data_IF_360689201696
#
_entry.id   IF_360689201696
#
_cell.length_a   1.000
_cell.length_b   1.000
_cell.length_c   1.000
_cell.angle_alpha   90.00
_cell.angle_beta   90.00
_cell.angle_gamma   90.00
#
_symmetry.space_group_name_H-M   'P 1'
#
loop_
_entity.id
_entity.type
_entity.pdbx_description
1 polymer ?
#
# COMPACT_ATOMS: atom_id res chain seq x y z
N UNK A 1 18.50 -24.77 0.67
CA UNK A 1 16.70 -25.21 0.40
C UNK A 1 16.32 -24.10 -0.33
N UNK A 2 15.83 -24.10 -1.67
CA UNK A 2 15.25 -23.30 -2.49
C UNK A 2 13.81 -23.24 -1.89
N UNK A 3 13.56 -22.02 -0.86
CA UNK A 3 12.77 -21.17 -0.39
C UNK A 3 11.37 -21.29 -1.65
N UNK A 4 10.45 -22.22 -2.01
CA UNK A 4 9.47 -21.91 -3.12
C UNK A 4 8.77 -20.46 -2.81
N UNK A 5 8.30 -19.68 -3.83
CA UNK A 5 7.71 -18.76 -3.67
C UNK A 5 6.30 -18.50 -4.28
N UNK A 6 5.27 -18.98 -2.90
CA UNK A 6 3.80 -18.95 -2.88
C UNK A 6 3.39 -18.23 -2.34
N UNK A 7 2.05 -17.79 -2.50
CA UNK A 7 1.17 -16.76 -1.33
C UNK A 7 0.92 -17.64 -0.12
N UNK A 8 0.73 -18.58 -0.60
CA UNK A 8 0.28 -19.46 1.10
C UNK A 8 1.45 -19.75 2.13
N UNK A 9 3.10 -20.37 1.40
CA UNK A 9 4.06 -20.40 2.02
C UNK A 9 4.61 -18.91 2.36
N UNK A 10 4.49 -17.98 1.80
CA UNK A 10 5.10 -16.51 2.23
C UNK A 10 3.87 -15.98 3.30
N UNK A 11 2.77 -16.20 3.64
CA UNK A 11 2.19 -15.77 4.57
C UNK A 11 2.11 -16.47 5.97
N UNK A 12 2.43 -17.81 5.50
CA UNK A 12 2.96 -18.72 6.83
C UNK A 12 4.11 -18.54 7.87
N UNK A 13 5.15 -17.99 6.38
CA UNK A 13 6.31 -17.18 6.89
C UNK A 13 6.45 -15.83 7.74
N UNK A 14 5.55 -14.90 7.23
CA UNK A 14 5.53 -13.70 7.75
C UNK A 14 4.56 -13.95 8.95
N UNK A 15 3.48 -14.70 9.25
CA UNK A 15 2.92 -15.18 10.50
C UNK A 15 3.52 -15.66 11.69
N UNK A 16 4.45 -16.95 11.23
CA UNK A 16 5.95 -17.53 12.09
C UNK A 16 6.71 -16.16 12.68
N UNK A 17 7.37 -15.48 11.79
CA UNK A 17 8.29 -14.26 12.32
C UNK A 17 7.60 -13.44 12.91
N UNK A 18 6.50 -13.03 12.76
CA UNK A 18 5.73 -12.27 13.05
C UNK A 18 5.40 -12.27 14.94
N UNK A 19 5.39 -13.92 14.71
CA UNK A 19 4.91 -14.51 16.25
C UNK A 19 6.50 -14.10 16.90
N UNK A 20 7.36 -14.66 16.15
CA UNK A 20 8.91 -14.93 16.51
C UNK A 20 9.30 -13.61 17.14
N UNK A 21 8.53 -12.52 16.67
CA UNK A 21 9.07 -10.92 16.78
C UNK A 21 8.79 -11.09 18.26
N UNK A 22 7.32 -11.42 18.75
CA UNK A 22 6.85 -10.79 19.94
C UNK A 22 7.47 -11.29 21.11
N UNK A 23 8.30 -11.93 21.17
CA UNK A 23 9.64 -12.59 21.63
C UNK A 23 10.51 -11.17 22.06
N UNK A 24 10.98 -10.54 21.27
CA UNK A 24 12.14 -9.28 21.36
C UNK A 24 11.54 -8.29 22.50
N UNK A 25 12.59 -7.91 23.25
CA UNK A 25 12.60 -6.81 24.07
C UNK A 25 11.57 -5.75 23.91
N UNK A 26 12.47 -5.22 22.70
CA UNK A 26 11.20 -4.01 22.07
C UNK A 26 9.23 -4.28 22.21
N UNK A 27 9.21 -5.64 21.94
CA UNK A 27 7.74 -5.87 22.12
C UNK A 27 7.11 -6.31 23.06
N UNK A 28 7.77 -6.67 23.85
CA UNK A 28 7.63 -7.03 25.21
C UNK A 28 7.22 -6.21 26.19
N UNK A 29 6.02 -5.18 26.09
CA UNK A 29 5.71 -4.03 27.03
C UNK A 29 4.35 -4.54 27.87
N UNK A 30 4.26 -4.96 29.10
CA UNK A 30 3.05 -5.53 29.91
C UNK A 30 2.57 -3.81 30.16
N UNK A 31 1.43 -3.87 29.18
CA UNK A 31 0.01 -3.62 29.61
C UNK A 31 -1.33 -2.91 28.51
N UNK A 32 -1.12 -3.52 27.40
CA UNK A 32 -1.89 -4.25 26.39
C UNK A 32 -1.20 -4.92 25.38
N UNK A 33 -2.25 -5.67 25.44
CA UNK A 33 -2.35 -7.05 24.56
C UNK A 33 -1.67 -6.61 22.79
N UNK A 34 -2.17 -7.49 22.42
CA UNK A 34 -1.71 -7.40 20.47
C UNK A 34 -2.38 -6.65 20.01
N UNK A 35 -0.85 -5.93 19.44
CA UNK A 35 -1.20 -4.65 18.59
C UNK A 35 -2.03 -4.66 17.08
N UNK A 36 -2.01 -6.15 16.57
CA UNK A 36 -2.13 -6.21 15.20
C UNK A 36 -3.27 -7.10 15.16
N UNK A 37 -4.33 -7.10 14.46
CA UNK A 37 -5.18 -7.89 14.51
C UNK A 37 -4.54 -9.86 13.98
N UNK A 38 -5.56 -10.73 14.65
CA UNK A 38 -5.11 -11.99 14.96
C UNK A 38 -6.32 -12.70 14.68
N UNK A 39 -6.24 -13.49 14.05
CA UNK A 39 -7.59 -14.81 13.62
C UNK A 39 -7.65 -15.70 14.81
N UNK A 40 -9.16 -16.61 15.06
CA UNK A 40 -9.43 -17.12 15.86
C UNK A 40 -8.94 -18.29 16.69
N UNK A 41 -7.49 -18.70 16.52
CA UNK A 41 -6.46 -18.91 16.92
C UNK A 41 -5.48 -18.12 17.27
N UNK A 42 -5.36 -17.21 17.33
CA UNK A 42 -4.43 -16.05 17.96
C UNK A 42 -3.20 -15.81 17.07
N UNK A 43 -3.54 -16.19 15.61
CA UNK A 43 -2.23 -16.11 14.68
C UNK A 43 -2.66 -14.94 14.60
N UNK A 44 -1.51 -14.05 13.64
CA UNK A 44 -1.69 -12.80 12.90
C UNK A 44 -2.33 -12.66 12.03
N UNK A 45 -3.14 -12.17 11.65
CA UNK A 45 -4.24 -11.63 10.79
C UNK A 45 -3.36 -11.48 9.30
N UNK A 46 -2.55 -11.68 8.84
CA UNK A 46 -1.78 -10.85 7.74
C UNK A 46 -2.44 -10.66 6.50
N UNK A 47 -2.35 -9.77 6.22
CA UNK A 47 -3.00 -10.26 4.44
C UNK A 47 -1.34 -9.77 3.30
N UNK A 48 -1.68 -10.75 2.13
CA UNK A 48 -0.74 -10.66 1.47
C UNK A 48 -0.66 -11.00 0.14
N UNK A 49 -0.26 -10.15 -1.11
CA UNK A 49 -0.91 -10.64 -2.56
C UNK A 49 0.59 -10.23 -2.79
N UNK A 50 0.69 -11.07 -4.19
CA UNK A 50 1.97 -11.21 -5.18
C UNK A 50 1.02 -10.69 -6.60
N UNK A 51 1.71 -9.62 -7.10
CA UNK A 51 2.01 -9.63 -8.45
C UNK A 51 3.74 -9.82 -9.08
N UNK A 52 3.68 -10.09 -10.71
CA UNK A 52 5.15 -10.02 -11.24
C UNK A 52 4.65 -9.05 -12.44
N UNK A 53 5.83 -9.02 -13.27
CA UNK A 53 5.91 -7.82 -14.23
C UNK A 53 6.90 -8.09 -15.29
N UNK A 54 7.37 -7.92 -16.27
CA UNK A 54 8.56 -7.90 -16.57
C UNK A 54 9.08 -6.48 -16.58
N UNK A 55 10.58 -6.67 -16.47
CA UNK A 55 11.19 -5.48 -15.93
C UNK A 55 11.26 -4.13 -16.99
N UNK A 56 10.82 -4.11 -18.27
CA UNK A 56 10.66 -3.17 -19.17
C UNK A 56 9.09 -2.24 -19.13
N UNK A 57 8.43 -3.04 -18.01
CA UNK A 57 7.10 -2.55 -17.29
C UNK A 57 7.41 -1.00 -16.55
N UNK A 58 6.61 -0.07 -17.19
CA UNK A 58 6.17 1.17 -16.29
C UNK A 58 5.20 0.93 -14.74
N UNK A 59 5.56 0.79 -13.73
CA UNK A 59 4.68 0.23 -12.50
C UNK A 59 3.94 1.89 -12.37
N UNK A 60 4.24 2.73 -12.95
CA UNK A 60 3.63 4.07 -12.84
C UNK A 60 2.97 4.64 -14.33
N UNK A 61 2.67 3.93 -14.66
CA UNK A 61 2.12 4.61 -16.62
C UNK A 61 0.91 4.74 -16.12
N UNK A 62 0.14 6.10 -16.52
CA UNK A 62 -0.95 6.90 -16.04
C UNK A 62 -1.33 7.30 -15.07
N UNK A 63 -0.12 6.85 -13.59
CA UNK A 63 -0.58 7.62 -12.73
C UNK A 63 0.66 8.50 -12.34
N UNK A 64 1.46 9.06 -12.32
CA UNK A 64 2.69 9.83 -12.66
C UNK A 64 1.54 11.30 -12.87
N UNK A 65 1.18 12.07 -12.02
CA UNK A 65 0.39 13.56 -11.87
C UNK A 65 0.37 13.94 -10.61
N UNK A 66 0.38 14.76 -9.88
CA UNK A 66 0.22 15.36 -8.40
C UNK A 66 -0.66 14.63 -7.55
N UNK A 67 -2.07 14.54 -8.44
CA UNK A 67 -3.04 14.24 -7.74
C UNK A 67 -3.20 12.79 -7.35
N UNK A 68 -2.70 11.72 -8.17
CA UNK A 68 -2.80 10.39 -7.73
C UNK A 68 -1.26 10.17 -6.95
N UNK A 69 -0.46 9.57 -7.49
CA UNK A 69 0.79 9.02 -6.85
C UNK A 69 1.89 9.92 -6.89
N UNK A 70 2.06 10.97 -7.61
CA UNK A 70 2.95 12.12 -8.02
C UNK A 70 4.08 11.89 -9.31
N UNK A 71 4.76 13.03 -9.21
CA UNK A 71 5.33 12.99 -10.32
C UNK A 71 6.64 12.06 -10.78
N UNK A 72 7.49 12.40 -9.53
CA UNK A 72 8.56 11.06 -9.48
C UNK A 72 8.56 10.20 -8.69
N UNK A 73 7.79 8.76 -8.80
CA UNK A 73 7.94 8.00 -8.49
C UNK A 73 8.81 7.36 -8.49
N UNK A 74 9.44 6.39 -7.53
CA UNK A 74 10.94 5.16 -7.76
C UNK A 74 10.21 4.14 -8.45
N UNK A 75 10.71 3.12 -9.40
CA UNK A 75 10.34 2.17 -10.18
C UNK A 75 11.30 1.02 -9.85
N UNK A 76 11.28 -0.28 -10.93
CA UNK A 76 12.12 -0.90 -10.69
C UNK A 76 13.39 -0.90 -11.10
N UNK A 77 13.80 0.51 -11.69
CA UNK A 77 14.91 0.72 -12.01
C UNK A 77 15.81 1.06 -11.15
N UNK A 78 15.18 1.86 -10.21
CA UNK A 78 15.96 3.04 -9.39
C UNK A 78 15.47 1.72 -7.90
N UNK A 79 15.28 1.21 -7.56
CA UNK A 79 15.30 -0.24 -7.01
C UNK A 79 16.35 -1.02 -7.46
N UNK A 80 15.88 -1.56 -8.46
CA UNK A 80 18.00 -1.76 -9.11
C UNK A 80 18.88 -1.69 -8.71
N UNK A 81 18.88 -0.05 -9.53
CA UNK A 81 20.20 0.61 -9.07
C UNK A 81 20.79 0.39 -7.57
N UNK A 82 20.30 1.30 -6.57
CA UNK A 82 19.91 1.03 -5.29
C UNK A 82 20.93 -0.05 -4.94
N UNK A 83 20.08 -1.40 -5.33
CA UNK A 83 20.74 -3.11 -4.58
C UNK A 83 21.94 -2.90 -5.44
N UNK A 84 22.51 -2.89 -6.63
CA UNK A 84 23.51 -3.14 -7.43
C UNK A 84 24.51 -2.18 -6.96
N UNK A 85 24.37 -0.57 -6.20
CA UNK A 85 25.15 0.01 -5.69
C UNK A 85 25.71 -0.20 -4.20
N UNK A 86 25.04 -0.99 -3.41
CA UNK A 86 25.09 -1.45 -2.14
C UNK A 86 26.19 -2.82 -2.29
N UNK A 87 25.95 -3.44 -3.62
CA UNK A 87 26.39 -4.94 -3.62
C UNK A 87 27.34 -4.87 -4.69
N UNK A 88 27.93 -3.75 -5.28
CA UNK A 88 28.60 -3.87 -6.09
C UNK A 88 30.13 -4.52 -5.20
N UNK A 89 30.56 -5.38 -6.48
CA UNK A 89 32.34 -6.18 -5.65
C UNK A 89 32.97 -5.11 -5.25
N UNK A 90 33.60 -5.35 -4.18
CA UNK A 90 34.71 -4.08 -4.05
C UNK A 90 36.10 -4.53 -4.01
N UNK A 91 35.91 -5.64 -4.42
CA UNK A 91 37.55 -6.00 -5.03
C UNK A 91 37.44 -6.72 -6.45
N UNK A 92 38.83 -6.32 -6.70
CA UNK A 92 38.96 -6.01 -7.94
C UNK A 92 39.66 -7.59 -8.54
N UNK A 93 40.23 -8.07 -9.87
CA UNK A 93 40.48 -9.22 -10.70
C UNK A 93 42.10 -9.73 -9.53
N UNK A 94 42.64 -9.06 -8.92
CA UNK A 94 43.90 -8.76 -8.01
C UNK A 94 43.72 -9.36 -6.47
N UNK A 95 42.37 -9.27 -6.06
CA UNK A 95 42.25 -9.35 -4.69
C UNK A 95 42.37 -8.32 -4.00
N UNK A 96 42.16 -6.91 -4.59
CA UNK A 96 42.51 -5.53 -3.83
C UNK A 96 41.19 -4.94 -3.84
N UNK A 97 40.99 -4.31 -2.58
CA UNK A 97 39.91 -3.09 -2.27
C UNK A 97 40.10 -2.40 -3.45
N UNK A 98 38.60 -2.23 -4.10
CA UNK A 98 38.73 -0.67 -4.89
C UNK A 98 37.65 0.02 -4.70
N UNK A 99 37.52 1.35 -4.96
CA UNK A 99 36.03 2.11 -5.38
C UNK A 99 36.03 2.05 -6.67
N UNK A 100 36.63 1.50 -7.67
CA UNK A 100 36.74 1.89 -9.07
C UNK A 100 35.52 0.40 -9.68
N UNK A 101 35.12 -0.28 -9.15
CA UNK A 101 33.90 -1.06 -9.08
C UNK A 101 32.48 -0.44 -9.63
N UNK A 102 32.17 -0.88 -10.79
CA UNK A 102 31.21 -0.31 -11.49
C UNK A 102 29.87 -1.35 -11.08
N UNK A 103 28.83 -0.48 -10.66
CA UNK A 103 28.00 -1.42 -10.59
C UNK A 103 26.82 -2.26 -11.99
N UNK A 104 26.25 -2.72 -11.40
CA UNK A 104 25.30 -3.83 -12.87
C UNK A 104 24.47 -2.65 -13.02
N UNK A 105 23.89 -2.53 -14.42
CA UNK A 105 23.26 -1.62 -14.55
C UNK A 105 22.05 -2.19 -15.26
N UNK A 106 20.95 -1.20 -15.24
CA UNK A 106 19.27 -1.87 -14.79
C UNK A 106 19.37 -2.86 -16.20
N UNK A 107 20.26 -2.25 -17.68
CA UNK A 107 20.27 -3.14 -18.49
C UNK A 107 20.58 -4.65 -18.51
N UNK A 108 21.23 -4.77 -17.75
CA UNK A 108 22.08 -6.11 -16.76
C UNK A 108 20.81 -6.87 -16.67
N UNK A 109 20.63 -6.48 -15.58
CA UNK A 109 19.23 -7.24 -14.87
C UNK A 109 18.27 -7.13 -15.85
N UNK A 110 17.29 -6.05 -17.10
CA UNK A 110 16.58 -6.88 -17.85
C UNK A 110 17.33 -7.99 -18.75
N UNK A 111 18.52 -7.88 -18.89
CA UNK A 111 19.15 -9.33 -19.82
C UNK A 111 19.51 -10.36 -19.11
N UNK A 112 19.37 -9.98 -17.87
CA UNK A 112 19.73 -11.61 -16.80
C UNK A 112 18.29 -11.85 -15.89
N UNK A 113 17.70 -11.46 -16.13
CA UNK A 113 16.36 -11.77 -15.38
C UNK A 113 15.14 -11.60 -16.05
N UNK A 114 13.95 -12.18 -15.72
CA UNK A 114 12.65 -12.36 -16.78
C UNK A 114 11.61 -11.44 -16.16
N UNK A 115 11.24 -11.81 -14.85
CA UNK A 115 10.73 -11.01 -14.20
C UNK A 115 10.69 -10.09 -12.81
N UNK A 116 10.11 -9.13 -12.63
CA UNK A 116 10.26 -8.67 -11.18
C UNK A 116 8.82 -9.03 -10.31
N UNK A 117 8.63 -9.88 -9.35
CA UNK A 117 8.34 -10.37 -8.55
C UNK A 117 7.61 -9.23 -6.71
N UNK A 118 6.88 -8.65 -7.04
CA UNK A 118 6.50 -7.82 -6.28
C UNK A 118 5.57 -8.71 -5.36
N UNK A 119 5.83 -9.00 -3.79
CA UNK A 119 4.89 -9.25 -2.71
C UNK A 119 4.82 -7.95 -2.32
N UNK A 120 3.60 -8.10 -2.10
CA UNK A 120 2.72 -6.76 -1.18
C UNK A 120 2.07 -7.57 0.07
N UNK A 121 2.41 -7.12 1.33
CA UNK A 121 2.19 -7.39 2.65
C UNK A 121 1.46 -6.27 3.61
N UNK A 122 0.64 -6.47 4.15
CA UNK A 122 -0.30 -6.06 5.68
C UNK A 122 -0.06 -6.44 6.44
N UNK A 123 -0.11 -6.14 7.82
CA UNK A 123 -0.60 -6.32 9.09
C UNK A 123 -1.78 -5.48 10.04
N UNK A 124 -2.85 -5.85 9.34
CA UNK A 124 -4.07 -5.58 10.09
C UNK A 124 -3.75 -4.78 11.73
N UNK A 125 -4.06 -2.93 11.87
CA UNK A 125 -4.42 -2.70 12.99
C UNK A 125 -5.34 -3.94 14.02
N UNK A 126 -4.93 -4.27 15.08
CA UNK A 126 -6.25 -4.29 16.09
C UNK A 126 -7.27 -3.65 16.48
N UNK A 127 -8.52 -4.32 15.61
CA UNK A 127 -9.76 -3.47 16.01
C UNK A 127 -10.34 -3.21 17.50
N UNK A 128 -9.94 -4.22 18.01
CA UNK A 128 -10.38 -3.49 19.68
C UNK A 128 -9.20 -1.96 19.89
N UNK A 129 -8.23 -2.11 19.43
CA UNK A 129 -7.54 -1.02 19.39
C UNK A 129 -8.31 0.95 18.86
N UNK A 130 -8.85 -0.12 17.34
CA UNK A 130 -9.50 1.35 17.00
C UNK A 130 -10.40 1.34 17.31
N UNK A 131 -11.36 0.47 17.93
CA UNK A 131 -12.87 0.73 18.47
C UNK A 131 -12.83 1.49 19.79
N UNK A 132 -11.60 0.97 20.34
CA UNK A 132 -11.58 2.35 21.76
C UNK A 132 -11.30 3.53 21.29
N UNK A 133 -10.36 3.94 20.42
CA UNK A 133 -9.79 5.76 19.76
C UNK A 133 -11.09 5.76 19.14
N UNK A 134 -11.92 4.90 17.88
CA UNK A 134 -13.50 5.73 17.79
C UNK A 134 -13.96 6.17 18.95
N UNK A 135 -14.42 5.20 19.77
CA UNK A 135 -15.18 5.35 21.01
C UNK A 135 -15.03 7.06 21.80
N UNK A 136 -13.66 6.91 21.80
CA UNK A 136 -13.20 8.28 22.61
C UNK A 136 -12.98 10.14 22.07
N UNK A 137 -13.07 9.76 20.31
CA UNK A 137 -13.08 11.21 19.59
C UNK A 137 -14.80 11.04 19.43
N UNK A 138 -15.78 10.15 19.44
CA UNK A 138 -17.18 10.40 19.33
C UNK A 138 -17.78 10.84 20.59
N UNK A 139 -17.07 10.45 21.75
CA UNK A 139 -17.82 10.61 23.03
C UNK A 139 -17.04 12.30 23.16
N UNK A 140 -15.98 12.66 23.50
CA UNK A 140 -15.08 12.87 24.15
C UNK A 140 -14.58 15.05 22.92
N UNK A 141 -14.77 14.35 22.06
CA UNK A 141 -14.39 15.02 20.75
C UNK A 141 -12.85 15.47 20.70
N UNK A 142 -12.12 15.26 21.75
CA UNK A 142 -10.54 15.43 21.91
C UNK A 142 -10.40 14.92 23.17
N UNK A 143 -9.39 13.47 22.87
CA UNK A 143 -8.86 12.51 23.58
C UNK A 143 -7.74 12.09 23.24
N UNK A 144 -6.94 11.81 24.19
CA UNK A 144 -5.50 11.48 23.71
C UNK A 144 -5.52 10.25 22.84
N UNK A 145 -4.78 10.26 21.85
CA UNK A 145 -4.64 9.11 20.87
C UNK A 145 -3.47 8.31 21.45
N UNK A 146 -2.15 8.32 22.19
CA UNK A 146 -1.49 7.57 22.68
C UNK A 146 -1.53 6.28 22.65
N UNK A 147 -2.74 5.55 22.83
CA UNK A 147 -2.59 4.30 23.08
C UNK A 147 -2.78 3.95 20.95
N UNK A 148 -3.61 4.49 20.30
CA UNK A 148 -3.35 4.49 19.06
C UNK A 148 -2.15 4.54 18.47
N UNK A 149 -1.81 5.60 18.53
CA UNK A 149 -0.24 6.12 18.10
C UNK A 149 0.87 5.22 18.85
N UNK A 150 0.74 4.23 19.79
CA UNK A 150 1.79 3.38 19.98
C UNK A 150 1.66 2.12 19.18
N UNK A 151 0.25 1.78 19.38
CA UNK A 151 -0.06 0.69 18.35
C UNK A 151 0.32 0.78 16.88
N UNK A 152 0.19 2.08 16.30
CA UNK A 152 0.45 2.44 15.24
C UNK A 152 2.38 1.95 14.65
N UNK A 153 2.72 2.77 15.90
CA UNK A 153 4.50 2.48 15.90
C UNK A 153 4.99 1.24 16.01
N UNK A 154 3.91 0.64 17.10
CA UNK A 154 4.77 -0.96 17.23
C UNK A 154 4.28 -1.82 15.68
N UNK A 155 3.30 -1.72 15.77
CA UNK A 155 2.76 -2.76 14.01
C UNK A 155 3.96 -2.35 13.06
N UNK A 156 3.78 -1.17 12.77
CA UNK A 156 4.70 -0.69 11.52
C UNK A 156 6.73 -0.92 11.92
N UNK A 157 6.54 -1.30 13.22
CA UNK A 157 8.44 -1.67 13.39
C UNK A 157 8.39 -3.62 13.30
N UNK A 158 7.44 -3.67 14.02
CA UNK A 158 6.81 -5.29 13.34
C UNK A 158 6.82 -5.81 12.25
N UNK A 159 6.08 -4.78 11.37
CA UNK A 159 6.11 -5.17 9.52
C UNK A 159 7.53 -5.22 8.80
N UNK A 160 8.29 -3.84 9.81
CA UNK A 160 9.80 -3.67 8.77
C UNK A 160 10.42 -4.87 9.21
N UNK A 161 10.57 -4.89 10.48
CA UNK A 161 11.73 -5.98 11.00
C UNK A 161 11.17 -7.87 10.38
N UNK A 162 10.11 -7.94 10.24
CA UNK A 162 9.23 -9.04 9.52
C UNK A 162 10.12 -9.30 8.05
N UNK A 163 9.35 -8.01 6.92
CA UNK A 163 9.42 -7.65 5.50
C UNK A 163 11.19 -8.32 5.27
N UNK A 164 12.09 -7.82 6.53
CA UNK A 164 13.42 -7.62 5.97
C UNK A 164 14.06 -9.36 6.45
N UNK A 165 13.60 -9.74 7.61
CA UNK A 165 14.14 -11.07 7.85
C UNK A 165 13.24 -11.89 6.49
N UNK A 166 12.52 -11.95 6.32
CA UNK A 166 11.89 -12.46 4.96
C UNK A 166 12.58 -12.74 3.91
N UNK A 167 13.03 -10.88 3.61
CA UNK A 167 13.57 -10.99 2.21
C UNK A 167 15.02 -11.59 2.31
N UNK A 168 15.57 -11.52 3.37
CA UNK A 168 16.85 -12.09 3.89
C UNK A 168 16.81 -13.66 3.25
N UNK A 169 15.68 -14.08 4.42
CA UNK A 169 15.61 -15.66 4.13
C UNK A 169 15.12 -15.92 2.26
N UNK A 170 14.83 -15.61 1.73
CA UNK A 170 14.72 -15.61 -0.08
C UNK A 170 15.38 -15.12 -0.61
N UNK A 171 17.06 -14.61 -0.02
CA UNK A 171 18.10 -14.30 -1.40
C UNK A 171 18.54 -15.80 -1.24
N UNK A 172 18.97 -15.87 -2.55
CA UNK A 172 19.31 -17.18 -3.58
C UNK A 172 20.52 -16.75 -4.79
N UNK A 173 21.30 -17.63 -5.10
CA UNK A 173 21.85 -17.40 -6.09
C UNK A 173 21.39 -17.07 -7.60
N UNK A 174 20.30 -17.38 -7.88
CA UNK A 174 19.53 -17.15 -8.93
C UNK A 174 18.61 -15.90 -8.99
N UNK A 175 18.26 -15.21 -7.80
CA UNK A 175 17.44 -13.95 -7.60
C UNK A 175 17.99 -13.09 -7.00
N UNK A 176 17.81 -11.51 -7.40
CA UNK A 176 17.82 -10.50 -6.49
C UNK A 176 16.61 -10.44 -5.50
N UNK A 177 16.62 -10.08 -4.22
CA UNK A 177 16.24 -9.22 -3.17
C UNK A 177 15.74 -8.00 -2.82
N UNK A 178 14.92 -7.54 -2.60
CA UNK A 178 14.73 -5.90 -2.12
C UNK A 178 14.00 -6.13 -1.19
N UNK A 179 14.01 -5.85 0.42
CA UNK A 179 12.98 -5.82 1.44
C UNK A 179 12.59 -4.08 1.24
N UNK A 180 11.51 -3.89 1.11
CA UNK A 180 11.02 -2.29 1.21
C UNK A 180 10.36 -2.00 2.62
N UNK A 181 10.95 -1.84 3.10
CA UNK A 181 10.24 -1.46 4.89
C UNK A 181 10.76 0.45 4.48
N UNK A 182 10.15 0.95 5.41
CA UNK A 182 10.24 2.04 5.32
C UNK A 182 11.86 2.65 5.67
N UNK A 183 12.94 2.34 5.84
CA UNK A 183 14.57 2.33 5.85
C UNK A 183 14.93 2.67 4.69
N UNK A 184 14.42 1.37 3.98
CA UNK A 184 15.14 1.21 2.73
C UNK A 184 14.11 2.24 1.62
N UNK A 185 13.09 2.18 1.80
CA UNK A 185 12.40 3.04 1.09
C UNK A 185 12.84 4.58 0.90
N UNK A 186 13.16 4.87 2.24
CA UNK A 186 13.99 6.18 2.16
C UNK A 186 15.22 6.49 1.81
N UNK A 187 16.08 5.29 2.18
CA UNK A 187 17.18 5.38 1.70
C UNK A 187 17.05 5.41 -0.19
N UNK A 188 16.30 4.77 -0.60
CA UNK A 188 15.82 4.89 -2.36
C UNK A 188 16.01 6.14 -2.38
N UNK A 189 14.76 6.51 -1.81
CA UNK A 189 14.23 8.00 -2.45
C UNK A 189 15.43 9.00 -2.48
N UNK A 190 16.02 8.79 -1.10
CA UNK A 190 17.13 9.75 -1.13
C UNK A 190 18.13 9.59 -2.14
N UNK A 191 18.68 8.59 -2.89
CA UNK A 191 19.92 8.45 -3.63
C UNK A 191 19.28 8.40 -4.85
N UNK A 192 18.12 7.93 -5.48
CA UNK A 192 17.74 7.93 -6.47
C UNK A 192 17.05 9.11 -7.03
N UNK A 193 16.15 9.72 -6.36
CA UNK A 193 15.42 10.87 -6.63
C UNK A 193 16.55 12.33 -6.44
N UNK A 194 16.77 13.20 -7.51
CA UNK A 194 16.97 14.20 -6.88
C UNK A 194 16.76 15.38 -5.54
N UNK A 195 17.15 15.71 -4.96
CA UNK A 195 16.89 16.50 -3.73
C UNK A 195 15.80 17.83 -3.96
N UNK A 196 16.03 18.35 -5.34
CA UNK A 196 14.93 19.24 -5.91
C UNK A 196 13.58 18.73 -6.25
N UNK A 197 13.69 17.21 -6.66
CA UNK A 197 12.23 16.61 -6.84
C UNK A 197 11.73 15.93 -5.49
N UNK A 198 12.60 15.85 -4.41
CA UNK A 198 11.80 15.02 -3.19
C UNK A 198 10.58 15.18 -2.82
N UNK A 199 9.85 14.82 -2.18
CA UNK A 199 8.32 15.34 -1.88
C UNK A 199 7.51 15.85 -2.76
N UNK A 200 7.90 15.64 -4.49
CA UNK A 200 6.75 15.94 -5.32
C UNK A 200 6.37 14.49 -6.05
N UNK A 201 6.60 13.35 -5.56
CA UNK A 201 5.97 12.50 -5.61
C UNK A 201 4.69 11.97 -4.61
N UNK A 202 3.69 12.90 -4.73
CA UNK A 202 3.08 12.63 -3.33
C UNK A 202 1.53 12.76 -2.86
N UNK A 203 0.36 12.01 -3.18
CA UNK A 203 -0.55 11.71 -2.24
C UNK A 203 -0.98 11.80 -0.74
N UNK A 204 -1.55 11.44 -0.03
CA UNK A 204 -1.73 11.66 1.46
C UNK A 204 -0.65 11.57 2.39
N UNK A 205 0.25 10.78 2.15
CA UNK A 205 1.23 10.14 3.24
C UNK A 205 3.13 10.09 2.77
N UNK A 206 3.69 10.88 3.11
CA UNK A 206 5.01 11.15 3.23
C UNK A 206 5.98 10.18 3.64
N UNK A 207 6.39 8.66 3.30
CA UNK A 207 7.18 7.97 3.52
C UNK A 207 8.01 7.65 2.44
N UNK A 208 8.31 8.35 1.33
CA UNK A 208 9.49 8.47 0.47
C UNK A 208 9.11 8.58 -0.95
N UNK A 209 9.49 7.98 -2.41
CA UNK A 209 9.10 7.81 -3.45
C UNK A 209 8.48 7.02 -4.43
N UNK A 210 8.83 5.87 -3.07
CA UNK A 210 8.08 4.06 -3.30
C UNK A 210 6.18 4.46 -2.97
N UNK A 211 5.41 4.50 -3.49
CA UNK A 211 3.87 3.74 -2.98
C UNK A 211 3.73 2.89 -3.13
N UNK A 212 4.30 2.37 -1.48
CA UNK A 212 3.61 1.13 -0.86
C UNK A 212 2.18 0.41 -0.84
N UNK A 213 1.22 1.70 -0.22
CA UNK A 213 0.28 1.88 -0.84
C UNK A 213 -0.50 1.46 -2.16
N UNK A 214 -0.07 2.46 -3.41
CA UNK A 214 -1.15 2.05 -4.79
C UNK A 214 0.16 1.40 -5.39
N UNK A 215 0.83 0.55 -4.78
CA UNK A 215 1.85 -0.86 -5.22
C UNK A 215 0.62 -1.80 -4.31
N UNK A 216 0.02 -2.07 -3.47
CA UNK A 216 -0.53 -3.10 -2.78
C UNK A 216 -1.93 -3.73 -3.92
N UNK A 217 -2.40 -2.08 -4.00
CA UNK A 217 -3.38 -1.96 -4.54
C UNK A 217 -3.44 -2.58 -6.39
N UNK A 218 -2.56 -1.53 -7.18
CA UNK A 218 -2.02 -2.80 -8.41
C UNK A 218 -1.67 -4.04 -8.02
N UNK A 219 -1.35 -4.75 -6.95
CA UNK A 219 -1.43 -6.14 -7.23
C UNK A 219 -2.69 -6.52 -6.47
N UNK A 220 -3.54 -5.78 -6.31
CA UNK A 220 -4.95 -6.58 -5.84
C UNK A 220 -5.14 -7.04 -4.45
N UNK A 221 -4.34 -6.22 -3.49
CA UNK A 221 -4.36 -6.38 -2.00
C UNK A 221 -5.72 -5.62 -1.73
N UNK A 222 -6.01 -4.46 -2.07
CA UNK A 222 -7.22 -3.68 -1.33
C UNK A 222 -7.54 -2.33 -2.45
N UNK A 223 -8.09 -1.29 -1.77
CA UNK A 223 -8.98 -0.58 -2.07
C UNK A 223 -8.31 0.63 -1.49
N UNK A 224 -8.26 2.13 -2.45
CA UNK A 224 -8.69 3.12 -1.53
C UNK A 224 -10.24 3.70 -1.56
N UNK A 225 -10.44 4.08 -0.34
CA UNK A 225 -11.83 4.88 -0.06
C UNK A 225 -11.50 6.19 -0.48
N UNK A 226 -12.67 6.75 -0.43
CA UNK A 226 -12.99 8.77 -0.83
C UNK A 226 -11.26 9.47 0.09
N UNK A 227 -11.35 8.99 1.25
CA UNK A 227 -10.52 9.34 2.07
C UNK A 227 -9.27 9.04 1.19
N UNK A 228 -8.85 8.41 0.44
CA UNK A 228 -7.57 8.06 -0.22
C UNK A 228 -6.89 6.97 1.04
N UNK A 229 -7.89 6.26 2.30
CA UNK A 229 -7.04 5.44 3.07
C UNK A 229 -7.22 4.47 2.32
N UNK A 230 -5.95 3.38 2.43
CA UNK A 230 -5.98 1.87 2.29
C UNK A 230 -6.79 0.95 2.83
N UNK A 231 -7.19 0.28 2.48
CA UNK A 231 -8.20 -1.06 3.31
C UNK A 231 -8.75 -1.86 2.68
N UNK A 232 -9.32 -3.21 2.90
CA UNK A 232 -8.97 -4.56 2.74
C UNK A 232 -10.35 -4.91 3.09
N UNK A 233 -11.46 -4.94 2.36
CA UNK A 233 -12.60 -5.82 2.56
C UNK A 233 -12.44 -7.53 2.39
N UNK A 234 -12.86 -8.38 3.57
CA UNK A 234 -12.92 -10.18 3.20
C UNK A 234 -14.17 -10.34 3.88
N UNK A 235 -14.27 -11.34 3.09
CA UNK A 235 -16.02 -12.09 3.50
C UNK A 235 -15.34 -12.84 4.10
N UNK A 236 -15.82 -13.34 5.60
CA UNK A 236 -15.54 -14.18 6.63
C UNK A 236 -17.10 -14.09 7.17
N UNK A 237 -17.47 -15.87 7.32
CA UNK A 237 -18.94 -16.44 7.89
C UNK A 237 -20.05 -15.33 7.44
N UNK A 238 -20.32 -14.97 6.15
CA UNK A 238 -21.15 -14.16 5.39
C UNK A 238 -21.33 -12.48 5.57
N UNK A 239 -20.39 -12.13 6.82
CA UNK A 239 -20.28 -10.71 7.09
C UNK A 239 -18.85 -10.18 5.89
N UNK A 240 -18.86 -8.82 6.05
CA UNK A 240 -17.52 -8.41 5.47
C UNK A 240 -16.97 -7.73 6.92
N UNK A 241 -15.74 -8.27 6.92
CA UNK A 241 -14.37 -7.81 7.75
C UNK A 241 -13.80 -6.22 7.00
N UNK A 242 -13.13 -5.29 7.70
CA UNK A 242 -12.31 -4.32 6.69
C UNK A 242 -11.10 -4.12 7.72
N UNK A 243 -10.05 -4.48 6.67
CA UNK A 243 -8.96 -4.10 7.65
C UNK A 243 -8.60 -3.08 6.94
N UNK A 244 -7.39 -2.56 7.47
CA UNK A 244 -6.25 -1.41 7.58
C UNK A 244 -5.04 -1.87 8.58
N UNK A 245 -4.22 -1.62 7.75
CA UNK A 245 -2.60 -1.65 8.85
C UNK A 245 -1.28 -0.87 7.94
N UNK A 246 0.27 -0.82 8.53
CA UNK A 246 1.15 -0.70 7.78
C UNK A 246 0.94 -1.75 5.85
N UNK A 247 1.89 -1.04 5.35
CA UNK A 247 1.60 -2.01 4.36
C UNK A 247 3.59 -2.05 3.94
N UNK A 248 4.16 -3.38 3.80
CA UNK A 248 5.42 -3.48 3.08
C UNK A 248 5.31 -4.04 1.91
N UNK A 249 6.88 -4.00 1.26
CA UNK A 249 6.66 -4.76 0.02
C UNK A 249 7.98 -5.77 -0.12
N UNK A 250 7.95 -6.80 -0.74
CA UNK A 250 9.65 -7.43 -1.52
C UNK A 250 9.43 -7.22 -2.57
N UNK A 251 10.62 -6.93 -3.12
CA UNK A 251 10.61 -7.11 -4.40
C UNK A 251 11.71 -8.32 -5.24
N UNK A 252 11.39 -9.05 -6.06
CA UNK A 252 12.48 -9.88 -6.58
C UNK A 252 12.68 -9.77 -7.90
N UNK A 253 13.64 -9.76 -7.96
CA UNK A 253 14.49 -10.27 -9.77
C UNK A 253 14.98 -11.61 -9.79
N UNK A 254 14.03 -12.26 -10.45
CA UNK A 254 14.50 -14.02 -11.06
C UNK A 254 14.20 -14.09 -12.28
N UNK A 255 14.57 -15.56 -12.63
CA UNK A 255 15.03 -15.87 -13.86
C UNK A 255 13.31 -16.86 -14.69
N UNK A 256 12.05 -16.33 -13.18
CA UNK A 256 11.33 -17.36 -13.58
C UNK A 256 10.32 -16.97 -14.50
N UNK A 257 9.60 -17.42 -15.19
CA UNK A 257 8.80 -17.46 -16.16
C UNK A 257 7.64 -16.35 -15.38
N UNK A 258 7.26 -15.08 -16.72
CA UNK A 258 5.98 -14.17 -16.26
C UNK A 258 4.50 -14.98 -15.81
N UNK A 259 3.90 -15.43 -15.05
CA UNK A 259 3.37 -15.50 -14.63
C UNK A 259 1.85 -14.13 -15.40
N UNK A 260 1.01 -14.82 -16.14
CA UNK A 260 -0.06 -13.86 -17.07
C UNK A 260 -1.73 -14.43 -16.58
N UNK A 261 -1.83 -16.16 -16.18
CA UNK A 261 -3.35 -16.61 -15.64
C UNK A 261 -3.30 -16.40 -14.77
N UNK A 262 -2.93 -16.34 -13.74
CA UNK A 262 -3.52 -15.83 -12.54
C UNK A 262 -2.52 -17.00 -11.43
N UNK A 263 -2.38 -18.02 -12.22
CA UNK A 263 -1.53 -19.54 -11.19
C UNK A 263 -0.94 -18.82 -9.96
N UNK A 264 -1.11 -19.42 -8.95
CA UNK A 264 -0.77 -19.34 -7.70
C UNK A 264 -1.20 -17.98 -6.73
N UNK A 265 -1.94 -17.30 -7.12
CA UNK A 265 -2.86 -16.48 -6.98
C UNK A 265 -1.59 -15.23 -7.29
N UNK A 266 -0.82 -15.09 -8.49
CA UNK A 266 -0.22 -14.37 -8.57
C UNK A 266 -0.70 -13.17 -10.00
N UNK A 267 -0.52 -11.93 -9.42
CA UNK A 267 -1.78 -10.78 -10.20
C UNK A 267 -0.51 -10.25 -11.17
N UNK A 268 -1.34 -10.44 -12.92
CA UNK A 268 -0.32 -9.71 -13.97
C UNK A 268 -1.14 -8.57 -13.79
N UNK A 269 -0.61 -7.25 -14.13
CA UNK A 269 -1.61 -6.02 -14.09
C UNK A 269 -1.50 -5.22 -15.38
N UNK A 270 -2.54 -6.29 -15.70
CA UNK A 270 -2.56 -5.60 -17.51
C UNK A 270 -3.02 -4.45 -17.61
N UNK A 271 -3.06 -4.21 -18.64
CA UNK A 271 -3.96 -2.55 -19.41
C UNK A 271 -5.18 -2.80 -19.00
N UNK A 272 -5.70 -3.36 -19.00
CA UNK A 272 -7.37 -3.72 -18.47
C UNK A 272 -7.70 -3.58 -17.04
N UNK A 273 -6.68 -4.38 -16.16
CA UNK A 273 -6.91 -4.17 -15.00
C UNK A 273 -6.76 -2.95 -14.28
N UNK A 274 -5.58 -2.21 -14.57
CA UNK A 274 -5.11 -0.75 -14.69
C UNK A 274 -6.22 0.15 -15.15
N UNK A 275 -6.89 0.20 -16.00
CA UNK A 275 -7.84 1.29 -16.25
C UNK A 275 -9.21 1.34 -15.41
N UNK A 276 -9.45 -0.36 -14.99
CA UNK A 276 -10.23 -0.39 -14.32
C UNK A 276 -10.28 0.04 -12.68
N UNK A 277 -8.81 -0.11 -12.65
CA UNK A 277 -8.65 0.63 -10.65
C UNK A 277 -8.54 2.26 -10.93
N UNK A 278 -8.22 2.46 -11.98
CA UNK A 278 -8.09 4.08 -12.29
C UNK A 278 -9.90 4.93 -12.72
N UNK A 279 -10.63 4.08 -12.81
CA UNK A 279 -12.37 4.36 -12.88
C UNK A 279 -12.73 4.22 -11.90
N UNK A 280 -12.18 2.98 -10.44
CA UNK A 280 -12.66 2.60 -9.46
C UNK A 280 -11.95 3.67 -8.70
N UNK A 281 -11.09 4.09 -8.48
CA UNK A 281 -10.62 5.57 -7.74
C UNK A 281 -10.31 6.90 -8.20
N UNK A 282 -11.40 6.80 -9.12
CA UNK A 282 -12.29 8.34 -9.74
C UNK A 282 -13.60 8.17 -8.76
N UNK A 283 -13.59 9.01 -7.89
CA UNK A 283 -15.06 8.99 -7.37
C UNK A 283 -15.80 9.97 -7.70
N UNK A 284 -15.26 10.81 -8.42
CA UNK A 284 -16.45 11.98 -9.95
C UNK A 284 -17.21 10.47 -10.80
N UNK A 285 -16.63 9.44 -11.26
CA UNK A 285 -17.19 8.54 -12.05
C UNK A 285 -18.30 7.78 -10.69
N UNK A 286 -19.34 7.78 -11.17
CA UNK A 286 -20.01 7.25 -10.04
C UNK A 286 -21.13 6.22 -11.15
N UNK A 287 -20.56 5.98 -12.61
CA UNK A 287 -21.22 5.01 -13.29
C UNK A 287 -21.77 3.54 -12.58
N UNK A 288 -23.14 3.27 -12.48
CA UNK A 288 -23.29 2.13 -12.06
C UNK A 288 -22.66 0.51 -12.10
N UNK A 289 -21.67 0.63 -13.04
CA UNK A 289 -20.93 -0.36 -13.37
C UNK A 289 -19.85 -0.40 -12.90
N UNK A 290 -18.89 0.84 -12.25
CA UNK A 290 -18.13 1.15 -11.93
C UNK A 290 -18.27 0.75 -10.11
N UNK A 291 -19.19 1.69 -9.88
CA UNK A 291 -19.80 1.96 -8.73
C UNK A 291 -20.09 0.44 -7.50
N UNK A 292 -20.19 -0.02 -8.44
CA UNK A 292 -20.95 -1.62 -7.59
C UNK A 292 -19.76 -2.16 -6.83
N UNK A 293 -18.58 -2.04 -7.40
CA UNK A 293 -17.37 -2.93 -7.20
C UNK A 293 -16.44 -1.81 -6.08
N UNK A 294 -16.81 -0.51 -5.53
CA UNK A 294 -16.25 0.19 -4.13
C UNK A 294 -16.48 -0.38 -3.44
N UNK A 295 -15.44 -0.58 -2.35
CA UNK A 295 -15.95 -1.06 -0.91
C UNK A 295 -16.10 0.16 -0.22
N UNK A 296 -15.87 1.22 -0.55
CA UNK A 296 -16.15 2.65 0.06
C UNK A 296 -17.62 3.20 -0.81
N UNK A 297 -18.97 2.93 0.24
CA UNK A 297 -19.88 3.61 0.09
C UNK A 297 -19.96 4.85 0.22
N UNK A 298 -18.89 6.03 -0.13
CA UNK A 298 -19.24 7.14 -0.17
C UNK A 298 -19.86 7.85 -1.34
N UNK A 299 -20.13 6.94 -2.26
CA UNK A 299 -20.95 7.13 -3.74
C UNK A 299 -22.36 6.12 -3.20
N UNK A 300 -23.14 6.51 -2.87
CA UNK A 300 -24.40 5.08 -2.72
C UNK A 300 -25.19 5.19 -4.09
N UNK A 301 -25.81 4.03 -4.36
CA UNK A 301 -26.61 3.91 -5.70
C UNK A 301 -28.22 4.30 -5.22
N UNK A 302 -28.32 4.88 -3.69
CA UNK A 302 -29.66 5.06 -3.23
C UNK A 302 -29.54 7.15 -2.72
N UNK A 303 -28.57 7.61 -2.83
CA UNK A 303 -28.80 9.04 -2.32
C UNK A 303 -28.03 9.16 -1.16
N UNK A 304 -27.70 8.22 0.03
CA UNK A 304 -27.25 8.59 0.95
C UNK A 304 -26.22 7.73 0.89
N UNK A 305 -24.61 8.02 1.18
CA UNK A 305 -23.61 7.72 0.70
C UNK A 305 -22.89 7.71 1.95
N UNK A 306 -21.92 7.27 2.78
CA UNK A 306 -21.06 7.28 3.73
C UNK A 306 -20.15 8.61 3.85
N UNK A 307 -20.43 9.25 4.62
CA UNK A 307 -19.59 10.47 4.82
C UNK A 307 -18.51 10.78 6.57
N UNK A 308 -18.86 9.61 7.28
CA UNK A 308 -18.43 9.55 8.07
C UNK A 308 -17.18 10.26 8.46
N UNK A 309 -16.15 9.18 7.22
CA UNK A 309 -14.80 10.36 7.19
C UNK A 309 -14.32 11.65 7.41
N UNK A 310 -15.44 11.74 6.52
CA UNK A 310 -15.11 13.75 5.52
C UNK A 310 -15.97 14.15 6.99
N UNK A 311 -16.96 13.54 7.60
CA UNK A 311 -17.73 14.77 8.76
C UNK A 311 -16.79 14.59 9.81
N UNK A 312 -16.22 13.79 10.30
CA UNK A 312 -15.07 13.37 11.40
C UNK A 312 -13.62 13.95 11.10
N UNK A 313 -13.80 14.78 10.07
CA UNK A 313 -11.91 15.35 9.95
C UNK A 313 -12.12 16.62 10.41
N UNK A 314 -10.82 16.33 11.48
CA UNK A 314 -10.84 18.17 12.30
C UNK A 314 -10.55 19.03 11.54
N UNK A 315 -9.34 18.63 10.57
CA UNK A 315 -8.80 19.47 9.55
C UNK A 315 -9.41 20.13 8.68
N UNK A 316 -10.72 19.44 7.95
CA UNK A 316 -11.58 19.86 6.96
C UNK A 316 -10.91 19.56 5.81
N UNK A 317 -9.39 18.82 5.28
CA UNK A 317 -8.42 18.11 4.50
C UNK A 317 -9.32 17.58 3.48
N UNK A 318 -10.62 16.51 4.58
CA UNK A 318 -11.48 15.30 3.55
C UNK A 318 -12.67 16.14 2.62
N UNK A 319 -13.11 17.02 3.36
CA UNK A 319 -13.90 17.69 3.11
C UNK A 319 -13.53 18.70 1.52
N UNK A 320 -12.53 19.02 1.70
CA UNK A 320 -11.39 20.03 0.70
C UNK A 320 -11.34 18.48 -0.54
N UNK A 321 -11.50 17.29 -0.64
CA UNK A 321 -10.51 16.43 -1.17
C UNK A 321 -11.71 15.76 -1.57
N UNK A 322 -12.88 15.56 -1.35
CA UNK A 322 -13.78 14.28 -1.76
C UNK A 322 -14.48 15.24 -3.19
N UNK A 323 -15.02 14.89 -3.78
CA UNK A 323 -16.73 15.41 -4.58
C UNK A 323 -17.55 15.40 -3.79
N UNK A 324 -18.50 16.07 -3.62
CA UNK A 324 -19.59 16.21 -3.76
C UNK A 324 -20.77 15.16 -4.44
N UNK A 325 -21.70 14.80 -3.56
CA UNK A 325 -22.48 13.42 -4.13
C UNK A 325 -23.05 13.65 -5.80
N UNK A 326 -22.78 14.66 -6.05
CA UNK A 326 -23.22 15.58 -7.23
C UNK A 326 -22.15 14.94 -8.37
N UNK A 327 -21.48 14.48 -7.67
CA UNK A 327 -19.96 13.91 -9.16
C UNK A 327 -18.98 15.89 -9.04
N UNK A 328 -19.74 16.92 -8.71
CA UNK A 328 -18.57 18.21 -8.91
C UNK A 328 -17.96 18.43 -7.30
N UNK A 329 -16.97 19.23 -7.78
CA UNK A 329 -16.09 19.89 -6.30
C UNK A 329 -17.16 21.36 -6.22
N UNK A 330 -17.15 21.76 -5.07
CA UNK A 330 -18.11 22.74 -4.35
C UNK A 330 -16.77 23.69 -5.38
N UNK A 331 -17.76 25.22 -5.82
CA UNK A 331 -17.12 25.68 -6.39
C UNK A 331 -15.51 26.71 -5.65
N UNK A 332 -15.83 26.91 -4.18
CA UNK A 332 -14.54 27.44 -3.42
C UNK A 332 -13.20 26.29 -3.94
N UNK A 333 -13.02 25.38 -4.30
CA UNK A 333 -12.21 24.01 -4.84
C UNK A 333 -11.80 24.04 -6.01
N UNK A 334 -13.33 24.26 -6.41
CA UNK A 334 -12.74 24.36 -8.15
C UNK A 334 -11.86 25.60 -8.50
N UNK A 335 -12.58 26.61 -8.01
CA UNK A 335 -11.76 27.84 -7.80
C UNK A 335 -9.68 27.69 -7.71
N UNK A 336 -9.49 26.89 -6.93
CA UNK A 336 -8.00 26.14 -6.35
C UNK A 336 -7.35 25.44 -7.65
N UNK A 337 -7.03 26.09 -8.60
CA UNK A 337 -6.76 25.66 -9.86
C UNK A 337 -5.41 24.93 -9.45
N UNK A 338 -4.53 25.23 -8.68
CA UNK A 338 -3.15 24.67 -8.56
C UNK A 338 -3.25 23.22 -7.98
N UNK A 339 -4.54 23.30 -6.80
CA UNK A 339 -5.01 21.26 -6.74
C UNK A 339 -5.08 20.94 -7.88
N UNK A 340 -5.72 21.28 -9.13
CA UNK A 340 -6.16 20.27 -10.07
C UNK A 340 -4.62 20.25 -11.02
N UNK A 341 -4.78 18.68 -11.22
CA UNK A 341 -3.90 18.13 -12.98
C UNK A 341 -4.86 17.21 -13.77
N UNK A 342 -5.50 17.55 -14.89
CA UNK A 342 -6.07 17.11 -15.75
C UNK A 342 -7.18 16.77 -15.04
N UNK A 343 -7.96 17.58 -14.54
CA UNK A 343 -9.20 17.47 -13.42
C UNK A 343 -9.17 16.70 -12.46
N UNK A 344 -8.39 16.38 -12.17
CA UNK A 344 -7.98 15.36 -10.98
C UNK A 344 -7.45 16.15 -9.83
N UNK A 345 -8.46 16.06 -8.86
CA UNK A 345 -8.01 17.01 -7.24
C UNK A 345 -6.92 16.23 -6.57
N UNK A 346 -5.84 17.00 -5.88
CA UNK A 346 -4.84 16.55 -5.11
C UNK A 346 -5.80 16.49 -4.12
N UNK A 347 -5.28 15.44 -2.63
CA UNK A 347 -5.72 15.40 -1.78
C UNK A 347 -5.38 17.19 -0.69
N UNK A 348 -6.04 17.23 0.18
CA UNK A 348 -5.78 18.49 1.10
C UNK A 348 -4.49 17.95 2.01
N UNK A 349 -3.35 17.74 1.81
CA UNK A 349 -2.29 16.81 2.79
C UNK A 349 -1.80 18.28 3.46
N UNK A 350 -1.94 19.12 2.83
CA UNK A 350 -0.83 20.32 3.81
C UNK A 350 -1.74 20.19 5.02
N UNK A 351 -3.31 20.98 4.53
CA UNK A 351 -4.16 20.89 5.60
C UNK A 351 -4.19 19.85 6.80
N UNK A 352 -4.46 18.27 6.37
CA UNK A 352 -4.02 17.25 7.29
C UNK A 352 -2.34 17.70 7.96
N UNK A 353 -1.35 17.94 7.23
CA UNK A 353 -0.32 17.96 8.04
C UNK A 353 0.04 18.80 9.09
N UNK A 354 -0.90 19.97 8.47
CA UNK A 354 -0.66 21.44 9.69
C UNK A 354 -1.14 21.21 11.03
N UNK A 355 -2.42 20.57 11.19
CA UNK A 355 -3.38 20.34 12.49
C UNK A 355 -2.38 18.96 13.25
N UNK A 356 -1.73 17.85 11.79
CA UNK A 356 -1.18 17.10 12.74
C UNK A 356 -0.33 17.11 13.49
N UNK A 357 0.93 18.15 12.80
CA UNK A 357 2.26 19.00 13.01
C UNK A 357 2.25 20.00 14.26
N UNK A 358 1.10 20.68 14.37
CA UNK A 358 0.73 21.88 15.46
C UNK A 358 0.34 20.55 16.74
N UNK A 359 -0.27 19.48 16.46
CA UNK A 359 -0.60 19.14 17.92
C UNK A 359 1.06 17.75 18.22
N UNK A 360 1.24 17.20 17.06
CA UNK A 360 2.57 16.55 17.28
C UNK A 360 3.97 17.17 18.02
N UNK A 361 3.73 18.60 17.94
CA UNK A 361 4.93 19.64 18.26
C UNK A 361 4.98 19.27 19.75
N UNK A 362 3.40 19.69 20.38
CA UNK A 362 2.90 19.78 21.45
C UNK A 362 2.61 18.12 22.56
N UNK A 363 2.27 17.52 21.66
CA UNK A 363 2.22 16.26 22.01
C UNK A 363 2.90 15.08 21.18
N UNK A 364 3.86 14.28 21.52
CA UNK A 364 4.13 13.39 20.73
C UNK A 364 3.92 11.88 20.37
N UNK A 365 3.00 11.84 21.47
CA UNK A 365 2.11 10.69 21.13
C UNK A 365 1.01 10.82 20.53
N UNK A 366 0.21 11.90 20.12
CA UNK A 366 -0.83 12.40 19.52
C UNK A 366 -0.81 11.71 18.24
N UNK A 367 -1.78 11.26 17.62
CA UNK A 367 -2.01 10.81 15.83
C UNK A 367 -3.24 11.22 15.81
N UNK A 368 -3.73 11.76 14.81
CA UNK A 368 -5.31 12.05 14.21
C UNK A 368 -5.85 11.09 14.16
N UNK A 369 -5.64 10.44 13.13
CA UNK A 369 -6.47 9.18 12.33
C UNK A 369 -7.63 9.09 12.39
N UNK A 370 -8.18 9.87 12.88
CA UNK A 370 -10.05 9.99 12.95
C UNK A 370 -10.62 9.27 11.64
N UNK A 371 -10.36 9.98 10.49
CA UNK A 371 -10.68 9.14 8.92
C UNK A 371 -10.54 7.58 9.04
N UNK A 372 -9.42 7.35 9.37
CA UNK A 372 -9.29 5.86 9.58
C UNK A 372 -9.83 4.85 10.44
N UNK A 373 -9.81 5.41 11.37
CA UNK A 373 -10.60 4.83 12.62
C UNK A 373 -11.92 4.58 12.68
N UNK A 374 -12.79 5.92 12.26
CA UNK A 374 -14.07 5.30 11.82
C UNK A 374 -14.46 4.49 10.73
N UNK A 375 -13.71 4.95 9.44
CA UNK A 375 -13.69 4.12 8.37
C UNK A 375 -13.43 2.51 8.63
N UNK A 376 -12.60 1.96 9.31
CA UNK A 376 -12.56 0.78 9.88
C UNK A 376 -13.51 0.29 10.63
N UNK A 377 -14.04 0.59 11.78
CA UNK A 377 -14.76 0.83 13.11
C UNK A 377 -16.42 0.64 12.71
N UNK A 378 -16.58 1.79 11.99
CA UNK A 378 -18.04 2.02 12.17
C UNK A 378 -18.57 2.23 10.33
N UNK A 379 -17.65 2.31 9.06
CA UNK A 379 -17.47 2.46 7.84
C UNK A 379 -18.22 1.41 7.71
N UNK A 380 -19.60 2.04 6.64
CA UNK A 380 -20.42 0.85 5.60
C UNK A 380 -19.63 0.13 5.07
N UNK A 381 -20.26 -1.22 4.70
CA UNK A 381 -19.89 -2.51 4.41
C UNK A 381 -20.19 -3.15 3.63
N UNK A 382 -20.46 -3.39 2.24
CA UNK A 382 -21.07 -3.67 1.24
C UNK A 382 -20.61 -5.19 0.22
N UNK A 383 -21.44 -6.38 1.03
CA UNK A 383 -21.02 -7.60 0.65
C UNK A 383 -20.94 -7.70 -0.57
N UNK A 384 -22.16 -7.61 -1.50
CA UNK A 384 -22.00 -7.43 -3.10
C UNK A 384 -20.90 -6.82 -3.79
N UNK A 385 -20.21 -5.42 -3.05
CA UNK A 385 -19.16 -5.01 -3.73
C UNK A 385 -17.71 -5.41 -3.52
N UNK A 386 -17.83 -6.54 -1.96
CA UNK A 386 -16.59 -7.23 -1.61
C UNK A 386 -16.80 -8.50 -2.90
N UNK A 387 -17.85 -9.27 -2.91
CA UNK A 387 -17.56 -10.10 -3.89
C UNK A 387 -17.63 -10.05 -4.92
N UNK A 388 -18.32 -8.88 -5.62
CA UNK A 388 -18.16 -8.43 -7.34
C UNK A 388 -16.78 -7.84 -7.32
N UNK A 389 -16.01 -7.43 -6.68
CA UNK A 389 -14.41 -6.86 -6.81
C UNK A 389 -13.85 -7.86 -6.94
N UNK A 390 -13.71 -8.94 -5.88
CA UNK A 390 -12.66 -9.82 -6.38
C UNK A 390 -12.76 -11.10 -7.63
N UNK A 391 -14.48 -11.67 -7.91
CA UNK A 391 -14.81 -11.62 -9.29
C UNK A 391 -14.35 -10.92 -10.47
N UNK A 392 -14.32 -9.74 -10.37
CA UNK A 392 -14.06 -8.79 -11.39
C UNK A 392 -12.68 -9.05 -11.17
N UNK A 393 -12.10 -8.63 -10.43
CA UNK A 393 -9.98 -8.96 -10.33
C UNK A 393 -9.80 -10.16 -10.95
N UNK A 394 -9.92 -11.15 -10.62
CA UNK A 394 -9.94 -12.81 -10.96
C UNK A 394 -10.23 -12.57 -12.65
N UNK A 395 -11.33 -11.62 -12.91
CA UNK A 395 -11.90 -11.61 -14.65
C UNK A 395 -10.69 -11.27 -15.37
N UNK A 396 -10.17 -9.67 -14.80
CA UNK A 396 -9.41 -9.25 -15.41
C UNK A 396 -8.16 -9.26 -15.46
N UNK A 397 -7.47 -10.15 -14.62
CA UNK A 397 -5.70 -10.58 -13.94
C UNK A 397 -5.79 -12.00 -14.28
N UNK A 398 -6.73 -12.75 -14.77
CA UNK A 398 -5.92 -14.04 -15.68
C UNK A 398 -6.41 -13.62 -17.43
N UNK A 399 -5.98 -13.73 -17.88
CA UNK A 399 -5.76 -13.87 -19.21
C UNK A 399 -5.40 -15.85 -19.60
N UNK A 400 -6.71 -15.83 -20.32
CA UNK A 400 -7.26 -17.38 -20.52
C UNK A 400 -6.11 -16.97 -21.87
N UNK A 401 -4.95 -17.85 -22.50
CA UNK A 401 -4.81 -17.69 -23.85
C UNK A 401 -5.71 -18.59 -24.46
N UNK A 402 -6.43 -17.39 -25.26
CA UNK A 402 -7.61 -17.56 -26.14
C UNK A 402 -6.34 -18.66 -27.97
N UNK A 403 -6.45 -19.40 -27.81
CA UNK A 403 -5.53 -20.38 -28.64
C UNK A 403 -5.34 -19.33 -29.51
N UNK A 404 -4.20 -20.12 -30.27
CA UNK A 404 -3.11 -18.91 -31.67
C UNK A 404 -4.65 -19.31 -32.87
N UNK A 405 -5.47 -18.32 -33.44
CA UNK A 405 -5.87 -18.29 -34.62
C UNK A 405 -5.16 -19.10 -35.73
N UNK A 406 -5.15 -20.40 -36.18
CA UNK A 406 -5.01 -20.97 -36.84
C UNK A 406 -5.58 -20.23 -38.34
N UNK A 407 -4.90 -19.48 -38.60
CA UNK A 407 -5.01 -18.22 -40.01
C UNK A 407 -3.40 -18.53 -40.99
#
# INVERSE_FOLDING_TARGET
>A
MEVDVTVKKLADLFKEKISELQDEPEFQWKREGIKYAVDEKGEPCLKLTMGNVPLDYDLWEGLRNPALVGLYPVGLREIWEFFANRRKTAIDESGRQTIFQIPRSYDFARKNYTRALIISVMLPFSLKTIESYTQLFLKEKEGSSHIFARMYEDVNLIINKATMRIAANLIANDRVVVGMDNDTVKAISKEAVPSTRQGTSHGPCKGGNYSQKSIAVLMGLGQFGVSRIFFRDEITNGKVERFSGPLRSIVIFDKKKLVKDGSDGVIYPGETWRQFLFDLFDFTNITPEINKYRFCSYMSHNGNGCRKCIDLCPSGAQVNSAPDPCRTYPERILKQTHRFWEDKLQFDFGRCCEERGQMGTLFPEWSCARCMSICLNAGERRLNATRDFYRRMLQLTKKVESEPSLG
#
